data_IF_837363131306
#
_entry.id   IF_837363131306
#
_cell.length_a   1.000
_cell.length_b   1.000
_cell.length_c   1.000
_cell.angle_alpha   90.00
_cell.angle_beta   90.00
_cell.angle_gamma   90.00
#
_symmetry.space_group_name_H-M   'P 1'
#
loop_
_entity.id
_entity.type
_entity.pdbx_description
1 polymer ?
#
# COMPACT_ATOMS: atom_id res chain seq x y z
N UNK A 1 15.21 -19.49 -46.73
CA UNK A 1 15.82 -19.12 -45.64
C UNK A 1 14.70 -18.96 -44.62
N UNK A 2 14.21 -19.94 -43.67
CA UNK A 2 13.40 -19.56 -42.20
C UNK A 2 13.92 -18.93 -41.25
N UNK A 3 13.61 -17.68 -40.92
CA UNK A 3 14.52 -17.32 -39.43
C UNK A 3 13.33 -17.83 -38.28
N UNK A 4 14.09 -18.13 -37.39
CA UNK A 4 13.63 -19.27 -36.44
C UNK A 4 13.61 -17.88 -35.37
N UNK A 5 12.29 -17.51 -34.93
CA UNK A 5 12.11 -16.62 -33.73
C UNK A 5 13.04 -17.05 -32.34
N UNK A 6 13.71 -16.20 -32.19
CA UNK A 6 14.25 -16.48 -30.75
C UNK A 6 13.08 -16.40 -29.71
N UNK A 7 12.24 -17.62 -29.08
CA UNK A 7 11.84 -17.44 -27.81
C UNK A 7 12.42 -17.00 -27.00
N UNK A 8 12.11 -15.79 -26.13
CA UNK A 8 13.41 -15.34 -25.23
C UNK A 8 12.06 -16.06 -23.80
N UNK A 9 12.39 -17.29 -23.42
CA UNK A 9 11.98 -17.67 -22.31
C UNK A 9 12.31 -16.55 -20.94
N UNK A 10 11.37 -15.79 -20.41
CA UNK A 10 11.89 -15.07 -19.12
C UNK A 10 12.19 -15.88 -18.12
N UNK A 11 13.06 -15.83 -17.61
CA UNK A 11 13.80 -16.99 -16.24
C UNK A 11 13.13 -16.13 -15.14
N UNK A 12 12.20 -16.32 -14.67
CA UNK A 12 11.38 -16.17 -13.53
C UNK A 12 12.81 -16.37 -12.07
N UNK A 13 12.98 -15.08 -12.14
CA UNK A 13 14.48 -14.53 -11.01
C UNK A 13 13.73 -15.62 -9.58
N UNK A 14 15.18 -16.59 -9.99
CA UNK A 14 14.77 -16.94 -8.40
C UNK A 14 15.42 -16.53 -6.73
N UNK A 15 14.32 -16.69 -6.19
CA UNK A 15 14.21 -16.09 -5.06
C UNK A 15 15.13 -15.10 -4.37
N UNK A 16 14.99 -14.12 -4.76
CA UNK A 16 16.30 -12.96 -3.65
C UNK A 16 15.16 -13.17 -2.93
N UNK A 17 15.97 -13.07 -1.52
CA UNK A 17 15.27 -13.25 -0.39
C UNK A 17 14.63 -11.82 0.14
N UNK A 18 13.84 -12.10 0.59
CA UNK A 18 13.33 -10.42 1.33
C UNK A 18 13.75 -10.56 2.54
N UNK A 19 14.67 -9.59 2.68
CA UNK A 19 15.24 -9.19 3.84
C UNK A 19 14.59 -7.93 5.28
N UNK A 20 13.54 -7.82 4.50
CA UNK A 20 12.48 -6.88 5.43
C UNK A 20 11.86 -7.57 6.55
N UNK A 21 12.44 -7.68 7.41
CA UNK A 21 11.88 -8.41 9.17
C UNK A 21 10.78 -7.51 9.57
N UNK A 22 9.88 -8.02 10.12
CA UNK A 22 8.79 -7.64 11.16
C UNK A 22 9.94 -6.17 12.70
N UNK A 23 11.27 -6.84 12.59
CA UNK A 23 11.70 -6.24 13.43
C UNK A 23 12.28 -4.64 12.93
N UNK A 24 12.93 -5.06 11.70
CA UNK A 24 13.11 -3.88 10.76
C UNK A 24 12.08 -2.87 10.48
N UNK A 25 11.20 -3.50 10.56
CA UNK A 25 9.34 -2.83 10.14
C UNK A 25 9.36 -1.88 11.49
N UNK A 26 8.95 -2.57 12.71
CA UNK A 26 9.13 -1.70 13.63
C UNK A 26 10.07 -0.74 14.00
N UNK A 27 11.35 -0.67 13.89
CA UNK A 27 12.30 -0.11 14.35
C UNK A 27 11.94 1.49 13.08
N UNK A 28 11.42 0.84 11.94
CA UNK A 28 11.55 1.93 11.03
C UNK A 28 10.18 2.93 11.29
N UNK A 29 8.91 2.18 11.44
CA UNK A 29 7.84 2.49 12.37
C UNK A 29 7.78 3.67 13.11
N UNK A 30 8.53 2.96 14.30
CA UNK A 30 8.97 3.97 15.07
C UNK A 30 9.67 5.39 15.50
N UNK A 31 10.65 5.10 14.38
CA UNK A 31 11.59 6.18 14.25
C UNK A 31 10.68 7.45 13.55
N UNK A 32 9.96 6.97 12.35
CA UNK A 32 8.93 7.80 11.52
C UNK A 32 7.83 8.30 12.62
N UNK A 33 7.59 7.45 12.78
CA UNK A 33 6.46 8.09 13.83
C UNK A 33 6.78 8.78 14.79
N UNK A 34 7.84 9.10 16.30
CA UNK A 34 8.60 9.71 16.66
C UNK A 34 8.81 10.73 15.91
N UNK A 35 9.61 11.09 14.53
CA UNK A 35 9.67 12.22 14.07
C UNK A 35 8.95 12.75 13.31
N UNK A 36 7.06 12.34 13.20
CA UNK A 36 6.05 12.64 12.71
C UNK A 36 5.42 13.72 14.45
N UNK A 37 5.74 12.63 15.77
CA UNK A 37 4.95 13.35 16.98
C UNK A 37 5.98 14.81 16.94
N UNK A 38 7.00 14.61 16.57
CA UNK A 38 8.28 15.52 17.20
C UNK A 38 7.80 17.44 15.94
N UNK A 39 7.60 16.79 15.07
CA UNK A 39 7.33 18.11 13.86
C UNK A 39 5.87 18.43 14.30
N UNK A 40 4.84 17.39 14.65
CA UNK A 40 3.56 18.35 15.33
C UNK A 40 3.79 19.11 16.58
N UNK A 41 4.52 19.02 17.05
CA UNK A 41 4.70 19.13 18.69
C UNK A 41 5.59 20.70 18.42
N UNK A 42 7.06 20.55 17.04
CA UNK A 42 7.64 21.60 16.92
C UNK A 42 6.62 22.99 15.92
N UNK A 43 5.53 22.24 15.47
CA UNK A 43 4.08 23.23 14.50
C UNK A 43 3.78 23.84 15.33
N UNK A 44 3.42 23.29 16.36
CA UNK A 44 2.90 24.08 18.06
C UNK A 44 3.40 24.78 18.17
N UNK A 45 4.68 24.76 18.87
CA UNK A 45 5.35 25.66 19.63
C UNK A 45 6.10 26.93 18.93
N UNK A 46 5.74 26.85 17.30
CA UNK A 46 6.24 27.96 16.60
C UNK A 46 4.87 28.36 16.12
N UNK A 47 4.07 28.06 16.32
CA UNK A 47 2.63 28.70 16.15
C UNK A 47 2.48 29.05 14.68
N UNK A 48 3.06 27.88 13.75
CA UNK A 48 3.06 27.55 11.99
C UNK A 48 2.67 26.20 12.35
N UNK A 49 1.67 25.92 11.14
CA UNK A 49 1.59 24.91 10.20
C UNK A 49 2.54 24.44 9.55
N UNK A 50 3.39 22.86 9.48
CA UNK A 50 3.93 22.05 9.05
C UNK A 50 3.26 21.17 8.22
N UNK A 51 3.67 20.92 7.12
CA UNK A 51 3.20 19.99 6.23
C UNK A 51 3.73 18.33 6.78
N UNK A 52 2.94 17.71 7.61
CA UNK A 52 3.56 16.34 7.26
C UNK A 52 4.10 15.38 6.25
N UNK A 53 5.12 14.99 6.53
CA UNK A 53 4.94 13.17 5.60
C UNK A 53 3.98 12.18 5.52
N UNK A 54 3.42 11.41 4.54
CA UNK A 54 3.27 10.36 4.70
C UNK A 54 3.73 9.39 5.00
N UNK A 55 3.41 8.42 5.66
CA UNK A 55 4.15 7.26 6.17
C UNK A 55 5.24 6.77 4.66
N UNK A 56 6.36 6.40 5.05
CA UNK A 56 7.49 5.86 3.88
C UNK A 56 6.64 4.36 3.38
N UNK A 57 7.25 4.82 1.72
CA UNK A 57 6.74 3.28 0.72
C UNK A 57 7.38 2.19 1.36
N UNK A 58 8.75 2.18 1.98
CA UNK A 58 9.21 0.90 2.67
C UNK A 58 8.35 0.16 3.58
N UNK A 59 8.46 1.50 4.34
CA UNK A 59 7.19 0.73 5.36
C UNK A 59 5.87 0.44 5.44
N UNK A 60 5.14 1.45 4.50
CA UNK A 60 3.89 0.99 4.52
C UNK A 60 3.66 -0.18 3.39
N UNK A 61 4.55 -0.73 2.44
CA UNK A 61 4.18 -1.30 1.63
C UNK A 61 4.72 -2.95 2.54
N UNK A 62 5.45 -2.80 3.15
CA UNK A 62 5.68 -4.06 4.51
C UNK A 62 4.72 -3.93 5.25
N UNK A 63 4.07 -3.24 5.64
CA UNK A 63 3.09 -3.40 6.74
C UNK A 63 1.94 -4.33 5.62
N UNK A 64 1.67 -3.78 4.66
CA UNK A 64 0.85 -4.76 3.62
C UNK A 64 1.36 -6.00 3.46
N UNK A 65 2.60 -6.17 2.89
CA UNK A 65 3.21 -7.54 2.73
C UNK A 65 2.74 -8.61 4.25
N UNK A 66 2.96 -7.67 5.15
CA UNK A 66 2.76 -8.57 6.29
C UNK A 66 1.63 -8.79 6.48
N UNK A 67 0.37 -8.23 6.40
CA UNK A 67 -0.83 -8.44 6.32
C UNK A 67 -1.38 -9.54 5.38
N UNK A 68 -0.65 -9.02 4.01
CA UNK A 68 -1.17 -10.33 3.02
C UNK A 68 -0.49 -11.26 3.46
N UNK A 69 0.47 -11.97 4.06
CA UNK A 69 1.62 -13.14 4.41
C UNK A 69 0.38 -13.82 5.76
N UNK A 70 -0.28 -13.18 6.39
CA UNK A 70 -1.09 -13.76 7.82
C UNK A 70 -2.31 -14.03 6.98
N UNK A 71 -2.75 -13.88 5.77
CA UNK A 71 -3.89 -14.05 5.31
C UNK A 71 -4.15 -15.39 4.25
N UNK A 72 -2.60 -15.77 3.98
CA UNK A 72 -2.11 -16.90 3.69
C UNK A 72 -1.24 -16.63 2.01
N UNK A 73 -1.37 -15.60 1.85
CA UNK A 73 -0.18 -15.03 0.40
C UNK A 73 1.21 -15.03 1.22
N UNK A 74 1.92 -16.25 1.48
CA UNK A 74 3.44 -15.97 1.75
C UNK A 74 4.37 -15.68 0.69
N UNK A 75 3.57 -15.61 -0.32
CA UNK A 75 4.67 -15.09 -1.46
C UNK A 75 4.93 -13.68 -2.28
N UNK A 76 4.19 -13.36 -1.63
CA UNK A 76 4.30 -11.28 -1.80
C UNK A 76 5.61 -10.81 -0.95
N UNK A 77 6.36 -10.27 -2.25
CA UNK A 77 7.87 -9.86 -1.58
C UNK A 77 7.89 -8.64 -2.30
N UNK A 78 8.58 -7.75 -1.15
CA UNK A 78 9.54 -6.40 -1.59
C UNK A 78 10.23 -6.16 -2.57
N UNK A 79 10.96 -7.54 -2.44
CA UNK A 79 12.43 -7.58 -3.53
C UNK A 79 12.12 -7.72 -5.11
N UNK A 80 11.35 -7.08 -5.55
CA UNK A 80 10.81 -6.92 -6.79
C UNK A 80 11.23 -5.43 -7.42
N UNK A 81 10.67 -5.56 -8.46
CA UNK A 81 10.70 -4.19 -9.46
C UNK A 81 8.73 -3.80 -9.41
N UNK A 82 8.83 -2.41 -8.47
CA UNK A 82 7.47 -1.94 -7.77
C UNK A 82 7.67 -1.87 -6.55
N UNK A 83 6.04 -1.90 -6.15
CA UNK A 83 5.82 -1.89 -4.73
C UNK A 83 5.89 -3.30 -3.99
N UNK A 84 4.85 -4.55 -5.06
CA UNK A 84 5.13 -5.77 -4.14
C UNK A 84 4.63 -7.05 -5.56
N UNK A 85 5.51 -8.25 -5.32
CA UNK A 85 5.18 -9.12 -6.21
C UNK A 85 4.64 -10.24 -5.57
N UNK A 86 3.42 -10.98 -6.16
CA UNK A 86 2.87 -11.78 -5.41
C UNK A 86 3.16 -13.21 -6.63
N UNK A 87 3.09 -14.75 -6.65
CA UNK A 87 3.23 -15.64 -7.16
C UNK A 87 1.62 -16.12 -7.61
N UNK A 88 0.81 -15.44 -6.26
CA UNK A 88 -0.38 -15.72 -6.46
C UNK A 88 -1.62 -14.68 -6.96
N UNK A 89 -0.72 -13.78 -6.90
CA UNK A 89 -1.86 -12.36 -7.37
C UNK A 89 -0.84 -11.69 -8.56
N UNK A 90 -0.11 -11.59 -8.94
CA UNK A 90 1.18 -11.44 -9.06
C UNK A 90 1.48 -9.46 -8.73
N UNK A 91 1.15 -8.47 -9.78
CA UNK A 91 1.70 -7.34 -9.46
C UNK A 91 0.70 -6.63 -8.17
N UNK A 92 1.00 -6.00 -7.36
CA UNK A 92 0.82 -5.69 -6.29
C UNK A 92 0.68 -3.82 -6.01
N UNK A 93 -0.31 -3.23 -6.51
CA UNK A 93 0.06 -1.54 -6.29
C UNK A 93 -0.26 -1.15 -4.80
N UNK A 94 0.68 -0.64 -4.16
CA UNK A 94 0.40 -0.21 -2.60
C UNK A 94 0.16 1.16 -2.91
N UNK A 95 -1.05 2.03 -1.88
CA UNK A 95 -1.25 2.84 -1.33
C UNK A 95 -1.89 3.16 -0.29
N UNK A 96 -0.77 4.10 1.09
CA UNK A 96 -0.80 4.30 1.79
C UNK A 96 -1.36 6.23 2.29
N UNK A 97 -2.06 6.36 2.74
CA UNK A 97 -2.85 7.45 2.59
C UNK A 97 -3.24 7.96 4.44
N UNK A 98 -2.36 8.93 5.00
CA UNK A 98 -2.42 9.68 6.43
C UNK A 98 -3.14 10.71 6.38
N UNK A 99 -4.10 11.06 5.15
CA UNK A 99 -4.80 12.63 5.52
C UNK A 99 -5.58 12.49 4.31
N UNK A 100 -6.89 13.54 4.38
CA UNK A 100 -7.69 13.58 2.88
C UNK A 100 -7.31 13.50 1.80
N UNK A 101 -5.92 13.69 1.23
CA UNK A 101 -5.11 14.50 0.51
C UNK A 101 -5.24 13.14 -0.63
N UNK A 102 -5.03 13.85 -1.71
CA UNK A 102 -5.31 13.15 -3.30
C UNK A 102 -4.40 11.95 -2.91
N UNK A 103 -5.16 10.71 -3.20
CA UNK A 103 -3.81 9.68 -3.53
C UNK A 103 -3.26 9.59 -5.20
N UNK A 104 -2.09 9.61 -5.85
CA UNK A 104 -1.17 9.79 -6.79
C UNK A 104 -0.97 8.52 -7.65
N UNK A 105 -1.15 8.76 -8.78
CA UNK A 105 -1.22 7.58 -9.47
C UNK A 105 -0.01 7.49 -10.55
N UNK A 106 0.67 6.83 -10.46
CA UNK A 106 1.44 6.98 -11.88
C UNK A 106 0.91 6.57 -13.41
N UNK A 107 1.07 7.44 -14.42
CA UNK A 107 0.20 7.01 -15.72
C UNK A 107 0.70 5.81 -16.16
N UNK A 108 2.18 5.17 -15.87
CA UNK A 108 2.40 4.23 -16.45
C UNK A 108 2.53 2.63 -15.51
N UNK A 109 2.02 2.94 -14.66
CA UNK A 109 2.13 1.73 -13.66
C UNK A 109 1.25 0.81 -13.82
N UNK A 110 1.98 -0.17 -13.71
CA UNK A 110 0.86 -1.15 -14.19
C UNK A 110 0.64 -2.43 -12.72
N UNK A 111 -0.77 -3.34 -12.46
CA UNK A 111 -0.63 -3.85 -11.63
C UNK A 111 -1.82 -5.05 -11.77
N UNK A 112 -2.04 -5.58 -11.10
CA UNK A 112 -2.93 -6.96 -11.07
C UNK A 112 -4.03 -6.99 -10.09
N UNK A 113 -3.66 -6.23 -9.36
CA UNK A 113 -4.59 -5.46 -7.93
C UNK A 113 -4.00 -4.53 -7.42
N UNK A 114 -4.67 -4.17 -6.82
CA UNK A 114 -4.06 -2.65 -5.57
C UNK A 114 -4.55 -2.71 -4.01
N UNK A 115 -3.91 -2.06 -3.25
CA UNK A 115 -3.87 -2.17 -1.85
C UNK A 115 -4.00 -0.96 -1.49
N UNK A 116 -5.32 -0.29 -0.61
CA UNK A 116 -5.39 0.98 0.14
C UNK A 116 -5.30 0.51 1.12
N UNK A 117 -3.90 0.93 2.29
CA UNK A 117 -3.52 1.46 3.48
C UNK A 117 -4.26 2.51 4.02
N UNK A 118 -5.91 2.96 4.69
CA UNK A 118 -5.93 4.12 5.24
C UNK A 118 -5.26 3.64 6.56
N UNK A 119 -4.42 5.23 6.74
CA UNK A 119 -3.32 5.18 7.75
C UNK A 119 -4.09 6.79 8.21
N UNK A 120 -5.23 7.13 8.40
CA UNK A 120 -5.49 8.95 8.42
C UNK A 120 -5.36 8.96 10.33
N UNK A 121 -5.78 7.52 11.11
CA UNK A 121 -5.67 7.31 12.61
C UNK A 121 -4.27 6.59 13.53
N UNK A 122 -3.32 6.72 12.57
CA UNK A 122 -2.43 5.81 12.76
C UNK A 122 -1.15 6.70 14.01
N UNK A 123 -2.05 7.68 14.08
CA UNK A 123 -1.01 8.58 15.49
C UNK A 123 -1.70 8.92 16.49
N UNK A 124 -3.64 7.85 16.84
CA UNK A 124 -4.06 7.46 17.69
C UNK A 124 -3.18 6.37 18.68
N UNK A 125 -4.00 7.16 20.37
CA UNK A 125 -3.28 5.64 21.01
C UNK A 125 -3.00 4.52 20.78
N UNK A 126 -3.74 3.56 20.32
CA UNK A 126 -3.61 2.44 19.94
C UNK A 126 -3.30 2.41 18.14
N UNK A 127 -2.89 2.88 17.42
CA UNK A 127 -2.88 3.25 15.96
C UNK A 127 -4.38 2.54 15.38
N UNK A 128 -4.19 2.96 14.16
CA UNK A 128 -5.72 2.32 13.29
C UNK A 128 -4.87 2.22 12.26
N UNK A 129 -5.33 1.22 11.45
CA UNK A 129 -5.31 0.72 10.10
C UNK A 129 -6.60 0.37 9.34
N UNK A 130 -6.71 0.48 8.03
CA UNK A 130 -7.71 -0.17 7.86
C UNK A 130 -7.00 -0.59 5.91
N UNK A 131 -6.62 -1.98 5.96
CA UNK A 131 -6.27 -2.20 4.72
C UNK A 131 -7.76 -2.75 3.62
N UNK A 132 -7.15 -1.92 2.58
CA UNK A 132 -8.50 -2.53 1.48
C UNK A 132 -8.02 -3.21 0.21
N UNK A 133 -8.48 -3.79 -0.38
CA UNK A 133 -7.90 -4.80 -1.31
C UNK A 133 -8.93 -4.68 -3.13
N UNK A 134 -8.73 -4.26 -3.71
CA UNK A 134 -9.29 -3.55 -5.14
C UNK A 134 -7.99 -4.65 -5.81
N UNK A 135 -9.05 -5.92 -6.54
CA UNK A 135 -8.70 -7.31 -7.16
C UNK A 135 -8.95 -7.06 -8.62
N UNK A 136 -8.89 -5.74 -8.86
CA UNK A 136 -8.52 -5.12 -10.51
C UNK A 136 -7.18 -4.99 -11.17
N UNK A 137 -7.06 -5.26 -12.08
CA UNK A 137 -5.93 -4.61 -13.29
C UNK A 137 -5.86 -3.30 -13.48
N UNK A 138 -5.21 -2.83 -13.34
CA UNK A 138 -4.79 -1.26 -13.96
C UNK A 138 -6.01 -0.83 -15.20
N UNK A 139 -5.21 -2.15 -16.33
CA UNK A 139 -6.24 -1.83 -17.46
C UNK A 139 -7.49 -2.31 -17.63
N UNK A 140 -8.38 -2.75 -16.11
CA UNK A 140 -9.40 -3.35 -16.24
C UNK A 140 -10.76 -2.10 -16.32
N UNK A 141 -11.94 -2.17 -16.97
CA UNK A 141 -12.74 -1.55 -17.27
C UNK A 141 -13.33 -0.76 -15.57
N UNK A 142 -13.51 -1.54 -14.96
CA UNK A 142 -13.44 -1.35 -13.27
C UNK A 142 -12.22 -0.13 -12.93
N UNK A 143 -11.28 -0.11 -13.08
CA UNK A 143 -10.42 0.74 -13.11
C UNK A 143 -10.36 2.06 -13.94
N UNK A 144 -10.03 2.12 -14.84
CA UNK A 144 -10.31 3.12 -16.32
C UNK A 144 -11.13 4.23 -16.59
N UNK A 145 -12.18 3.32 -16.11
CA UNK A 145 -13.93 4.23 -15.57
C UNK A 145 -13.35 5.23 -14.76
N UNK A 146 -12.90 4.67 -13.66
CA UNK A 146 -12.81 5.69 -12.57
C UNK A 146 -12.68 6.89 -12.58
N UNK A 147 -14.06 7.97 -11.87
CA UNK A 147 -13.90 9.71 -11.97
C UNK A 147 -13.10 10.01 -12.02
N UNK A 148 -12.30 10.75 -11.95
CA UNK A 148 -11.14 11.83 -11.45
C UNK A 148 -11.62 13.13 -10.86
N UNK A 149 -12.21 13.58 -12.62
CA UNK A 149 -13.25 14.63 -11.97
C UNK A 149 -14.54 14.60 -13.08
N UNK A 150 -15.17 15.79 -12.61
CA UNK A 150 -16.74 15.55 -13.63
C UNK A 150 -16.43 15.10 -14.86
N UNK A 151 -15.38 15.45 -15.95
CA UNK A 151 -15.02 15.50 -16.87
C UNK A 151 -14.27 14.72 -17.55
N UNK A 152 -13.56 13.82 -16.73
CA UNK A 152 -12.39 13.05 -17.07
C UNK A 152 -12.50 12.07 -16.28
N UNK A 153 -11.99 10.55 -16.55
CA UNK A 153 -11.80 9.17 -15.94
C UNK A 153 -10.02 8.97 -15.80
N UNK A 154 -9.71 8.01 -15.28
CA UNK A 154 -8.40 7.76 -14.95
C UNK A 154 -7.54 7.38 -16.36
N UNK A 155 -8.35 6.81 -16.93
CA UNK A 155 -8.11 6.10 -18.43
C UNK A 155 -7.62 8.02 -18.92
N UNK A 156 -8.48 8.47 -19.19
CA UNK A 156 -8.27 9.85 -20.15
C UNK A 156 -7.02 11.08 -19.57
N UNK A 157 -6.58 10.90 -18.13
CA UNK A 157 -5.60 11.67 -17.81
C UNK A 157 -4.16 10.72 -17.94
N UNK A 158 -4.47 9.53 -17.91
CA UNK A 158 -3.59 8.60 -18.07
C UNK A 158 -2.95 8.89 -19.92
N UNK A 159 -3.89 8.80 -20.07
CA UNK A 159 -3.00 9.13 -21.92
C UNK A 159 -2.62 10.06 -22.38
N UNK A 160 -2.78 11.21 -21.67
CA UNK A 160 -2.42 12.54 -21.60
C UNK A 160 -0.86 12.30 -20.86
N UNK A 161 -0.91 11.59 -20.26
CA UNK A 161 0.74 11.58 -19.36
C UNK A 161 0.82 12.44 -18.03
N UNK A 162 -1.09 12.27 -17.90
CA UNK A 162 -0.97 13.29 -16.27
C UNK A 162 -1.27 12.35 -15.26
N UNK A 163 -0.54 12.52 -13.82
CA UNK A 163 -0.96 11.62 -12.92
C UNK A 163 -2.13 11.81 -12.20
N UNK A 164 -3.15 11.11 -12.58
CA UNK A 164 -4.53 10.99 -12.04
C UNK A 164 -3.92 11.17 -10.41
N UNK A 165 -4.49 12.29 -9.71
CA UNK A 165 -5.03 12.16 -8.27
C UNK A 165 -7.01 12.35 -8.15
N UNK A 166 -6.89 11.52 -6.94
CA UNK A 166 -7.84 11.33 -6.67
C UNK A 166 -8.20 10.90 -4.85
N UNK A 167 -8.64 11.89 -4.20
CA UNK A 167 -9.05 11.79 -2.87
C UNK A 167 -9.55 10.44 -2.31
N UNK A 168 -9.21 9.48 -1.16
CA UNK A 168 -9.71 8.54 -0.74
C UNK A 168 -11.84 8.33 -1.08
N UNK A 169 -12.19 9.56 -0.73
CA UNK A 169 -13.56 10.13 0.04
C UNK A 169 -14.18 10.20 -2.03
N UNK A 170 -13.65 10.46 -2.82
CA UNK A 170 -14.24 11.01 -3.85
C UNK A 170 -13.65 9.21 -4.85
N UNK A 171 -12.56 8.46 -4.77
CA UNK A 171 -12.57 7.25 -5.07
C UNK A 171 -12.95 5.95 -4.52
N UNK A 172 -13.38 5.81 -3.44
CA UNK A 172 -13.75 4.67 -2.61
C UNK A 172 -15.45 4.41 -2.64
N UNK A 173 -15.67 5.61 -2.94
CA UNK A 173 -17.78 5.44 -3.38
C UNK A 173 -17.97 4.36 -4.56
N UNK A 174 -16.77 4.76 -5.77
CA UNK A 174 -16.96 4.27 -6.73
C UNK A 174 -16.36 2.92 -6.95
N UNK A 175 -15.80 2.20 -5.95
CA UNK A 175 -14.93 1.43 -5.94
C UNK A 175 -15.81 0.05 -4.90
N UNK A 176 -16.36 0.96 -4.04
CA UNK A 176 -16.79 0.06 -2.71
C UNK A 176 -17.45 -1.56 -3.38
N UNK A 177 -18.22 -1.47 -3.82
CA UNK A 177 -18.90 -2.25 -4.55
C UNK A 177 -18.01 -3.79 -5.20
N UNK A 178 -16.50 -3.80 -5.14
CA UNK A 178 -15.84 -4.24 -5.68
C UNK A 178 -14.38 -4.47 -4.84
N UNK A 179 -14.88 -3.74 -3.50
CA UNK A 179 -13.51 -3.40 -2.84
C UNK A 179 -13.89 -4.39 -1.42
N UNK A 180 -12.45 -5.20 -1.23
CA UNK A 180 -12.86 -5.63 0.30
C UNK A 180 -12.24 -5.11 1.59
N UNK A 181 -12.70 -4.78 2.32
CA UNK A 181 -11.62 -4.63 3.81
C UNK A 181 -10.96 -5.76 4.31
N UNK A 182 -10.13 -5.56 4.33
CA UNK A 182 -8.86 -7.45 4.33
C UNK A 182 -8.49 -6.80 6.01
N UNK A 183 -8.09 -6.08 6.35
CA UNK A 183 -7.40 -6.01 7.55
C UNK A 183 -7.93 -4.73 8.24
N UNK A 184 -8.69 -4.62 9.66
CA UNK A 184 -8.48 -3.79 10.73
C UNK A 184 -7.92 -3.71 11.98
N UNK A 185 -7.28 -3.07 12.04
CA UNK A 185 -6.04 -3.05 13.73
C UNK A 185 -4.95 -1.96 13.59
N UNK A 186 -4.28 -2.42 14.98
CA UNK A 186 -3.17 -1.74 15.35
C UNK A 186 -1.94 -2.16 14.39
N UNK A 187 -0.85 -1.30 14.62
CA UNK A 187 0.53 -2.30 14.07
C UNK A 187 0.48 -2.81 14.51
N UNK A 188 0.68 -3.02 15.74
CA UNK A 188 1.08 -4.80 16.55
C UNK A 188 0.29 -5.39 16.23
N UNK A 189 -1.32 -5.51 15.80
CA UNK A 189 -1.98 -6.27 15.22
C UNK A 189 -1.46 -7.16 13.58
N UNK A 190 -0.25 -6.19 12.99
CA UNK A 190 0.57 -6.31 11.78
C UNK A 190 1.88 -7.30 12.28
N UNK A 191 2.60 -6.92 13.03
CA UNK A 191 3.60 -7.41 13.51
C UNK A 191 3.68 -8.67 14.45
N UNK A 192 2.89 -8.70 15.72
CA UNK A 192 2.77 -10.04 16.38
C UNK A 192 1.95 -11.27 15.48
N UNK A 193 2.79 -12.20 15.93
CA UNK A 193 2.45 -13.89 15.40
C UNK A 193 1.26 -14.08 16.18
N UNK A 194 0.27 -15.31 15.60
CA UNK A 194 -1.06 -15.41 16.55
C UNK A 194 -0.50 -16.46 18.02
N UNK A 195 0.71 -17.09 17.68
CA UNK A 195 0.96 -17.46 18.91
C UNK A 195 1.95 -16.68 20.00
N UNK A 196 1.97 -15.44 19.91
CA UNK A 196 2.65 -14.40 20.79
C UNK A 196 0.95 -13.63 21.69
N UNK A 197 -0.08 -13.96 21.64
CA UNK A 197 -0.97 -13.54 22.74
C UNK A 197 -1.56 -14.51 23.34
N UNK A 198 -0.95 -15.54 23.92
CA UNK A 198 -0.98 -16.74 24.56
C UNK A 198 -0.61 -16.89 26.56
N UNK A 199 0.38 -15.96 26.25
CA UNK A 199 1.50 -15.58 27.47
C UNK A 199 1.02 -14.58 28.23
N UNK A 200 -0.17 -14.10 28.64
CA UNK A 200 -0.63 -13.05 29.79
C UNK A 200 -1.80 -13.62 30.43
N UNK A 201 -2.73 -14.49 31.08
CA UNK A 201 -3.39 -15.30 31.92
C UNK A 201 -2.99 -16.38 32.77
N UNK A 202 -1.75 -16.37 33.74
CA UNK A 202 -2.11 -17.14 34.66
C UNK A 202 -0.38 -16.92 35.04
N UNK A 203 -0.44 -16.23 36.31
CA UNK A 203 0.53 -16.29 37.91
C UNK A 203 -0.37 -15.18 38.67
#
# INVERSE_FOLDING_TARGET
MQSLSKSSSKKLAQNAVDNYTKEILREQYELHKNYVISRKNSSKLLDFKIRLPCIPEDISENMIKFIIHKRGDVTSSWNCNGDLLSSIEGKQECKCFTSTGPISFTPSSEWDCIYFLDATNWLSDNDNFKLYKFPYKRTSDEWKNIKVNKNQTFEDQSLQGRRPRINWSGLYPQIKEKCSLIFEGSFEDIVLDCSDSADCSDK
#
